data_IF_537413887542
#
_entry.id   IF_537413887542
#
_cell.length_a   1.000
_cell.length_b   1.000
_cell.length_c   1.000
_cell.angle_alpha   90.00
_cell.angle_beta   90.00
_cell.angle_gamma   90.00
#
_symmetry.space_group_name_H-M   'P 1'
#
loop_
_entity.id
_entity.type
_entity.pdbx_description
1 polymer ?
#
# COMPACT_ATOMS: atom_id res chain seq x y z
N UNK A 1 -4.74 5.59 15.94
CA UNK A 1 -4.26 6.71 15.28
C UNK A 1 -4.70 6.10 14.16
N UNK A 2 -4.51 7.60 12.60
CA UNK A 2 -4.83 7.49 11.33
C UNK A 2 -3.21 6.77 10.98
N UNK A 3 -3.74 6.00 10.34
CA UNK A 3 -2.68 5.09 9.28
C UNK A 3 -3.18 5.71 7.72
N UNK A 4 -1.82 6.36 7.51
CA UNK A 4 -1.87 6.54 5.55
C UNK A 4 -1.21 5.52 5.10
N UNK A 5 -1.90 4.52 4.34
CA UNK A 5 -1.21 3.60 4.00
C UNK A 5 -0.97 4.00 2.19
N UNK A 6 -0.11 4.04 1.80
CA UNK A 6 0.76 4.39 0.26
C UNK A 6 0.86 3.32 -0.89
N UNK A 7 0.46 3.27 -1.48
CA UNK A 7 0.67 2.38 -3.09
C UNK A 7 0.70 3.27 -4.09
N UNK A 8 2.29 3.15 -4.55
CA UNK A 8 2.81 3.93 -5.93
C UNK A 8 2.85 2.64 -6.85
N UNK A 9 2.53 3.12 -8.18
CA UNK A 9 2.31 1.86 -9.25
C UNK A 9 1.83 2.80 -10.65
N UNK A 10 2.93 1.85 -11.78
CA UNK A 10 2.96 2.42 -12.97
C UNK A 10 2.81 0.71 -13.69
N UNK A 11 2.42 0.79 -14.33
CA UNK A 11 2.09 -0.50 -15.39
C UNK A 11 2.10 -1.71 -14.68
N UNK A 12 1.52 -2.07 -13.48
CA UNK A 12 1.73 -3.61 -12.82
C UNK A 12 -0.08 -3.90 -12.07
N UNK A 13 -0.92 -4.27 -13.69
CA UNK A 13 -1.82 -4.57 -13.69
C UNK A 13 -1.73 -6.25 -13.36
N UNK A 14 -0.83 -6.29 -12.98
CA UNK A 14 -0.95 -8.46 -12.79
C UNK A 14 -0.88 -8.60 -11.32
N UNK A 15 -0.63 -7.70 -10.33
CA UNK A 15 0.15 -7.75 -9.09
C UNK A 15 -0.80 -6.33 -8.28
N UNK A 16 -1.70 -5.40 -8.68
CA UNK A 16 -2.01 -4.42 -8.05
C UNK A 16 -3.21 -4.65 -7.62
N UNK A 17 -4.41 -5.68 -7.98
CA UNK A 17 -5.54 -6.44 -7.16
C UNK A 17 -5.20 -6.94 -6.10
N UNK A 18 -3.67 -7.64 -6.18
CA UNK A 18 -3.56 -8.29 -4.71
C UNK A 18 -2.70 -7.80 -3.59
N UNK A 19 -2.05 -6.66 -3.67
CA UNK A 19 -1.94 -5.12 -2.88
C UNK A 19 -3.01 -4.91 -2.19
N UNK A 20 -3.95 -3.97 -3.33
CA UNK A 20 -5.44 -3.36 -2.82
C UNK A 20 -5.82 -4.08 -1.94
N UNK A 21 -6.18 -5.24 -1.72
CA UNK A 21 -6.97 -6.45 -1.85
C UNK A 21 -6.35 -6.81 -0.03
N UNK A 22 -5.22 -6.69 0.26
CA UNK A 22 -4.49 -7.09 1.19
C UNK A 22 -4.39 -5.77 2.50
N UNK A 23 -4.91 -4.65 1.74
CA UNK A 23 -4.67 -3.30 2.64
C UNK A 23 -6.18 -3.66 2.90
N UNK A 24 -7.61 -3.61 2.29
CA UNK A 24 -8.62 -3.46 2.16
C UNK A 24 -9.07 -4.60 3.48
N UNK A 25 -8.28 -5.94 3.37
CA UNK A 25 -8.83 -6.75 4.33
C UNK A 25 -7.94 -7.18 5.64
N UNK A 26 -7.41 -5.57 6.37
CA UNK A 26 -6.86 -5.38 7.66
C UNK A 26 -7.72 -4.85 8.29
N UNK A 27 -7.57 -5.79 9.59
CA UNK A 27 -8.58 -5.48 10.43
C UNK A 27 -8.15 -4.07 11.22
N UNK A 28 -7.39 -3.23 11.20
CA UNK A 28 -7.50 -2.33 11.77
C UNK A 28 -8.34 -1.11 10.71
N UNK A 29 -8.99 -0.29 11.14
CA UNK A 29 -9.79 0.42 10.58
C UNK A 29 -9.59 1.46 10.11
N UNK A 30 -9.33 2.39 10.89
CA UNK A 30 -8.70 3.79 11.13
C UNK A 30 -7.28 3.74 9.80
N UNK A 31 -7.83 3.45 8.50
CA UNK A 31 -7.10 3.84 7.66
C UNK A 31 -7.07 4.75 6.26
N UNK A 32 -6.34 5.52 6.05
CA UNK A 32 -6.18 6.17 5.01
C UNK A 32 -5.62 5.65 3.87
N UNK A 33 -6.37 5.02 2.77
CA UNK A 33 -5.71 4.47 1.37
C UNK A 33 -5.24 5.79 0.47
N UNK A 34 -3.99 5.66 -0.03
CA UNK A 34 -3.30 6.35 -1.15
C UNK A 34 -3.22 5.53 -2.10
N UNK A 35 -3.54 6.04 -3.24
CA UNK A 35 -3.30 5.05 -4.62
C UNK A 35 -2.57 6.22 -5.28
N UNK A 36 -1.56 5.79 -5.80
CA UNK A 36 -0.31 7.13 -7.10
C UNK A 36 -0.32 6.24 -8.26
N UNK A 37 -0.51 6.41 -8.78
CA UNK A 37 -0.46 5.75 -10.59
C UNK A 37 0.51 6.51 -11.15
N UNK A 38 1.52 6.38 -11.90
CA UNK A 38 2.08 6.86 -12.60
C UNK A 38 1.77 7.45 -14.21
N UNK A 39 0.84 7.17 -14.60
CA UNK A 39 -0.14 7.39 -16.11
C UNK A 39 0.12 6.13 -16.14
N UNK A 40 -0.32 4.85 -15.96
CA UNK A 40 -0.14 3.64 -16.00
C UNK A 40 -0.94 3.54 -17.65
N UNK A 41 -0.39 2.72 -18.78
CA UNK A 41 -0.93 2.23 -20.03
C UNK A 41 -1.33 0.79 -20.42
N UNK A 42 -1.50 0.27 -19.06
CA UNK A 42 -2.17 -1.22 -19.34
C UNK A 42 -2.48 -1.06 -18.61
N UNK A 43 -4.06 -2.46 -17.94
CA UNK A 43 -4.99 -2.51 -17.49
C UNK A 43 -4.72 -2.41 -15.97
N UNK A 44 -3.97 -1.05 -15.66
CA UNK A 44 -3.58 -0.89 -14.05
C UNK A 44 -5.01 -0.41 -13.40
N UNK A 45 -4.88 1.01 -14.41
CA UNK A 45 -6.16 2.03 -13.97
C UNK A 45 -7.60 1.49 -13.79
N UNK A 46 -7.78 0.50 -15.02
CA UNK A 46 -9.54 -0.02 -14.68
C UNK A 46 -9.39 -1.42 -13.61
N UNK A 47 -8.55 -1.67 -13.10
CA UNK A 47 -8.41 -2.39 -12.14
C UNK A 47 -8.49 -1.85 -10.77
N UNK A 48 -8.00 -0.65 -10.45
CA UNK A 48 -7.85 0.36 -9.58
C UNK A 48 -8.99 0.91 -9.33
N UNK A 49 -9.95 1.08 -10.72
CA UNK A 49 -10.76 2.19 -10.38
C UNK A 49 -12.33 1.21 -9.90
N UNK A 50 -12.55 0.17 -9.91
CA UNK A 50 -12.86 -0.95 -9.04
C UNK A 50 -13.00 -0.63 -8.06
N UNK A 51 -12.07 -0.41 -7.48
CA UNK A 51 -11.73 -0.32 -6.12
C UNK A 51 -11.96 0.84 -5.14
N UNK A 52 -12.77 2.29 -5.97
CA UNK A 52 -12.95 3.38 -5.75
C UNK A 52 -13.36 3.60 -4.43
N UNK A 53 -14.30 2.51 -4.15
CA UNK A 53 -15.15 3.15 -2.79
C UNK A 53 -14.05 2.67 -1.60
N UNK A 54 -13.33 2.09 -1.41
CA UNK A 54 -12.26 1.57 -1.21
C UNK A 54 -10.73 2.48 -0.60
N UNK A 55 -10.59 3.24 -1.74
CA UNK A 55 -9.32 4.03 -1.78
C UNK A 55 -10.01 5.59 -1.44
N UNK A 56 -9.31 5.70 -0.69
CA UNK A 56 -9.87 7.24 -0.03
C UNK A 56 -9.14 8.94 -0.76
N UNK A 57 -7.70 8.34 -1.43
CA UNK A 57 -6.98 9.31 -2.75
C UNK A 57 -6.44 8.40 -3.82
N UNK A 58 -7.22 8.87 -4.92
CA UNK A 58 -6.62 7.99 -6.06
C UNK A 58 -6.44 9.31 -7.36
N UNK A 59 -4.84 9.10 -7.57
CA UNK A 59 -4.24 10.50 -8.10
C UNK A 59 -3.26 9.34 -9.30
N UNK A 60 -3.87 10.07 -10.45
CA UNK A 60 -2.99 9.30 -12.01
C UNK A 60 -2.53 10.32 -12.68
N UNK A 61 -1.30 10.91 -12.70
CA UNK A 61 -0.42 11.66 -13.43
C UNK A 61 0.47 11.12 -13.72
N UNK A 62 1.59 11.83 -15.05
CA UNK A 62 2.80 11.18 -14.88
C UNK A 62 3.79 11.47 -13.63
N UNK A 63 5.02 11.02 -13.33
CA UNK A 63 5.59 11.34 -12.16
C UNK A 63 7.01 11.10 -13.11
N UNK A 64 8.20 11.38 -12.33
CA UNK A 64 9.73 11.42 -11.98
C UNK A 64 9.91 10.05 -12.06
N UNK A 65 9.12 8.96 -11.48
CA UNK A 65 9.92 8.00 -10.40
C UNK A 65 9.17 7.65 -9.08
N UNK A 66 9.63 6.06 -8.55
CA UNK A 66 8.98 6.33 -7.58
C UNK A 66 9.19 6.86 -6.71
N UNK A 67 10.35 7.91 -6.34
CA UNK A 67 10.18 8.88 -5.00
C UNK A 67 9.54 10.39 -5.61
N UNK A 68 8.86 10.44 -6.62
CA UNK A 68 8.66 11.24 -6.75
C UNK A 68 7.19 11.05 -6.48
N UNK A 69 6.57 9.95 -6.98
CA UNK A 69 5.34 9.47 -6.40
C UNK A 69 4.85 8.92 -5.42
N UNK A 70 5.71 8.74 -4.73
CA UNK A 70 6.03 8.42 -3.04
C UNK A 70 5.70 9.41 -2.77
N UNK A 71 6.60 11.10 -2.86
CA UNK A 71 6.19 12.28 -2.19
C UNK A 71 4.64 12.66 -2.56
N UNK A 72 4.33 12.65 -3.85
CA UNK A 72 2.90 12.96 -3.75
C UNK A 72 2.38 12.24 -2.94
N UNK A 73 2.34 11.17 -2.56
CA UNK A 73 1.37 10.22 -1.73
C UNK A 73 1.62 10.87 -0.21
N UNK A 74 2.70 11.01 0.37
CA UNK A 74 2.95 11.99 1.64
C UNK A 74 2.30 13.14 1.50
N UNK A 75 2.41 14.06 0.29
CA UNK A 75 1.53 15.07 0.51
C UNK A 75 0.46 15.71 1.07
N UNK A 76 -0.29 13.88 0.01
CA UNK A 76 -1.94 14.06 0.50
C UNK A 76 -2.22 13.76 1.66
N UNK A 77 -1.14 12.47 2.33
CA UNK A 77 -1.59 11.90 3.57
C UNK A 77 -1.92 13.29 4.79
N UNK A 78 -2.89 12.27 5.43
CA UNK A 78 -3.85 13.15 6.30
C UNK A 78 -3.36 12.14 7.96
N UNK A 79 -2.72 11.38 7.72
CA UNK A 79 -2.71 10.00 9.13
C UNK A 79 -1.47 10.59 10.13
N UNK A 80 -1.49 10.11 11.20
CA UNK A 80 -0.45 10.15 11.99
C UNK A 80 0.70 9.20 11.49
N UNK A 81 0.60 8.41 11.09
CA UNK A 81 1.49 7.56 10.81
C UNK A 81 1.37 6.88 8.99
N UNK A 82 2.47 7.17 8.44
CA UNK A 82 2.76 6.56 7.02
C UNK A 82 3.32 5.32 6.88
N UNK A 83 2.59 4.64 6.41
CA UNK A 83 2.70 3.08 5.50
C UNK A 83 2.88 3.21 3.99
N UNK A 84 3.78 2.71 3.71
CA UNK A 84 4.21 2.23 1.87
C UNK A 84 4.25 0.88 1.92
N UNK A 85 3.22 0.71 1.24
CA UNK A 85 2.82 -1.05 0.67
C UNK A 85 3.09 -0.86 -1.23
N UNK A 86 4.11 -1.25 -1.60
CA UNK A 86 4.54 -0.97 -3.07
C UNK A 86 3.54 -1.81 -3.89
N UNK A 87 3.46 -1.74 -4.92
CA UNK A 87 2.07 -2.35 -6.04
C UNK A 87 2.13 -3.65 -6.15
N UNK A 88 3.58 -4.35 -6.15
CA UNK A 88 3.71 -5.92 -6.09
C UNK A 88 3.88 -6.42 -4.97
N UNK A 89 4.15 -5.55 -3.67
CA UNK A 89 4.05 -6.51 -2.66
C UNK A 89 2.48 -6.37 -1.97
N UNK A 90 2.41 -7.22 -0.97
CA UNK A 90 0.90 -7.68 -0.20
C UNK A 90 1.35 -7.84 1.63
N UNK A 91 0.65 -6.86 1.84
CA UNK A 91 0.62 -7.89 3.63
C UNK A 91 0.48 -9.37 4.03
N UNK A 92 1.11 -9.32 4.91
CA UNK A 92 0.90 -11.07 4.64
C UNK A 92 0.03 -12.02 5.14
N UNK A 93 -0.88 -11.16 6.46
CA UNK A 93 -2.37 -11.24 6.74
C UNK A 93 -3.30 -10.24 7.58
N UNK A 94 -4.18 -10.13 8.17
CA UNK A 94 -5.23 -9.15 8.01
C UNK A 94 -4.34 -8.50 9.38
N UNK A 95 -3.49 -8.84 9.87
CA UNK A 95 -3.25 -8.29 11.25
C UNK A 95 -2.50 -7.50 10.83
N UNK A 96 -1.46 -7.08 10.35
CA UNK A 96 -0.11 -6.86 9.82
C UNK A 96 -0.37 -5.28 10.53
N UNK A 97 -1.24 -4.47 10.35
CA UNK A 97 -1.52 -2.95 10.19
C UNK A 97 -1.63 -2.96 11.59
N UNK A 98 -2.65 -3.82 12.65
CA UNK A 98 -3.01 -3.67 14.15
C UNK A 98 -1.98 -3.87 14.72
N UNK A 99 -0.74 -5.06 14.04
CA UNK A 99 0.26 -5.09 15.36
C UNK A 99 1.42 -4.61 15.59
N UNK A 100 1.83 -3.67 13.72
CA UNK A 100 2.33 -2.69 13.81
C UNK A 100 2.22 -1.51 14.67
N UNK A 101 0.52 -1.03 14.57
CA UNK A 101 0.24 0.15 15.55
C UNK A 101 0.73 -0.30 17.04
N UNK A 102 0.28 -1.43 17.39
CA UNK A 102 0.39 -1.75 18.57
C UNK A 102 1.84 -1.53 19.22
N UNK A 103 2.84 -2.38 18.44
CA UNK A 103 4.16 -2.23 18.95
C UNK A 103 4.62 -0.87 19.02
N UNK A 104 4.29 -0.34 17.87
CA UNK A 104 5.00 1.62 17.90
C UNK A 104 4.79 1.91 19.31
N UNK A 105 2.77 1.88 19.65
CA UNK A 105 2.28 2.31 20.97
C UNK A 105 2.95 1.96 22.04
N UNK A 106 3.46 0.41 22.07
CA UNK A 106 4.22 0.17 22.94
C UNK A 106 5.40 0.59 23.52
N UNK A 107 6.17 0.30 22.39
CA UNK A 107 7.57 0.67 22.65
C UNK A 107 8.18 2.26 22.38
N UNK A 108 6.85 3.24 22.09
CA UNK A 108 7.09 4.40 22.19
C UNK A 108 8.14 4.56 20.48
N UNK A 109 8.00 3.96 19.97
CA UNK A 109 8.94 4.35 18.33
C UNK A 109 8.48 4.86 17.58
N UNK A 110 8.81 5.82 16.77
CA UNK A 110 8.78 6.48 15.94
C UNK A 110 8.87 5.80 14.15
N UNK A 111 9.41 4.96 14.05
CA UNK A 111 9.47 3.76 12.95
C UNK A 111 9.33 2.82 13.02
N UNK A 112 9.00 2.15 12.05
CA UNK A 112 8.77 0.46 12.64
C UNK A 112 8.58 -0.13 10.95
N UNK A 113 9.25 -1.20 11.38
CA UNK A 113 9.58 -2.59 10.00
C UNK A 113 9.19 -3.51 10.04
N UNK A 114 9.16 -3.97 9.36
CA UNK A 114 8.68 -6.34 9.28
C UNK A 114 9.80 -6.70 8.46
N UNK A 115 9.47 -7.85 8.63
CA UNK A 115 10.41 -8.73 7.55
C UNK A 115 9.60 -8.90 6.23
N UNK A 116 10.08 -9.38 5.62
CA UNK A 116 9.97 -9.52 3.78
C UNK A 116 10.33 -10.92 3.43
N UNK A 117 9.49 -11.78 2.92
CA UNK A 117 8.89 -12.87 2.64
C UNK A 117 8.99 -12.63 0.73
N UNK A 118 9.73 -13.27 0.20
CA UNK A 118 9.62 -13.41 -1.51
C UNK A 118 9.23 -14.60 -1.62
N UNK A 119 8.16 -14.65 -1.86
CA UNK A 119 7.50 -15.41 -2.83
C UNK A 119 7.19 -15.86 -4.33
N UNK A 120 6.95 -17.26 -4.76
CA UNK A 120 6.65 -17.19 -6.37
C UNK A 120 5.55 -16.60 -6.63
N UNK A 121 5.04 -16.43 -8.19
CA UNK A 121 3.83 -15.74 -8.54
C UNK A 121 2.66 -16.48 -7.74
N UNK A 122 2.58 -18.22 -7.50
CA UNK A 122 1.45 -18.32 -7.13
C UNK A 122 1.35 -17.95 -5.34
N UNK A 123 2.29 -17.66 -4.81
CA UNK A 123 2.68 -17.15 -3.18
C UNK A 123 2.12 -18.48 -2.33
N UNK A 124 2.80 -19.53 -3.16
CA UNK A 124 2.58 -20.81 -2.25
C UNK A 124 4.44 -21.47 -1.75
N UNK A 125 5.36 -20.66 -2.81
CA UNK A 125 6.75 -21.22 -2.22
C UNK A 125 7.46 -20.34 -2.20
N UNK A 126 8.57 -20.06 -0.95
CA UNK A 126 9.21 -19.01 -0.41
C UNK A 126 10.15 -19.36 -1.24
N UNK A 127 11.08 -18.01 -2.34
CA UNK A 127 12.03 -17.64 -2.64
C UNK A 127 13.15 -17.23 -2.06
N UNK A 128 14.29 -17.32 -1.91
CA UNK A 128 15.42 -16.65 -0.95
C UNK A 128 16.70 -16.12 -2.28
#
# INVERSE_FOLDING_TARGET
MKVSIITVVRNNQSTIKDAIDSVIRQTYKNIEYIVIDGASTDGTIDVIEKYQDKISVFLSEPDKGLYDALNKGIRLASGDVIAILHSDDLFSDRFVVSDMIEEMAVKNAEIAFSDMVIVDNSMTKVLR
#
